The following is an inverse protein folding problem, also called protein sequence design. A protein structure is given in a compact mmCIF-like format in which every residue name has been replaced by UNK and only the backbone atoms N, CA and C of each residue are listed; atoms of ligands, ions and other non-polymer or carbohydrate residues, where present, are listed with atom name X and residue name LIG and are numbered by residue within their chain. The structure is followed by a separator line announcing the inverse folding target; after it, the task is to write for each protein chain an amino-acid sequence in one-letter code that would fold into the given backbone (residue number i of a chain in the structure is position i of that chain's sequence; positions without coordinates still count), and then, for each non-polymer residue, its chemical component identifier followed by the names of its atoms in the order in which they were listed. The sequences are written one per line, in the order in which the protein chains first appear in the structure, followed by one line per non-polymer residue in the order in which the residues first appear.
data_IF_820761936313
#
_entry.id   IF_820761936313
#
_cell.length_a   1.000
_cell.length_b   1.000
_cell.length_c   1.000
_cell.angle_alpha   90.00
_cell.angle_beta   90.00
_cell.angle_gamma   90.00
#
_symmetry.space_group_name_H-M   'P 1'
#
loop_
_entity.id
_entity.type
_entity.pdbx_description
1 polymer ?
#
# COMPACT_ATOMS: atom_id res chain seq x y z
N UNK A 1 -10.52 13.68 5.01
CA UNK A 1 -8.82 13.62 4.45
C UNK A 1 -8.73 12.63 3.62
N UNK A 2 -8.36 12.18 2.64
CA UNK A 2 -7.42 11.61 1.73
C UNK A 2 -6.19 10.65 1.83
N UNK A 3 -6.51 9.50 2.35
CA UNK A 3 -4.79 9.06 2.34
C UNK A 3 -4.10 9.04 1.06
N UNK A 4 -2.65 9.64 1.03
CA UNK A 4 -1.64 9.63 0.00
C UNK A 4 -0.62 8.80 0.34
N UNK A 5 0.37 8.85 -0.87
CA UNK A 5 1.75 8.00 -1.00
C UNK A 5 2.65 8.88 -1.02
N UNK A 6 3.49 8.20 -0.10
CA UNK A 6 5.08 9.29 -0.62
C UNK A 6 6.16 8.17 -0.70
N UNK A 7 6.60 8.39 -1.63
CA UNK A 7 8.12 7.17 -2.35
C UNK A 7 9.07 8.63 -2.22
N UNK A 8 10.23 8.17 -1.17
CA UNK A 8 11.18 9.05 -1.61
C UNK A 8 12.83 8.23 -2.01
N UNK A 9 13.55 8.61 -2.98
CA UNK A 9 14.87 7.98 -3.92
C UNK A 9 15.77 8.87 -3.84
N UNK A 10 16.62 8.50 -2.88
CA UNK A 10 17.93 9.45 -2.21
C UNK A 10 19.09 8.71 -2.54
N UNK A 11 20.01 9.01 -3.18
CA UNK A 11 20.95 8.58 -3.34
C UNK A 11 22.33 8.48 -2.17
N UNK A 12 22.79 7.54 -1.67
CA UNK A 12 23.55 7.56 -0.49
C UNK A 12 24.74 7.90 -1.11
N UNK A 13 25.94 8.95 -0.28
CA UNK A 13 27.10 9.01 -0.89
C UNK A 13 27.95 7.94 -0.36
N UNK A 14 28.90 8.16 -1.50
CA UNK A 14 29.99 7.28 -1.28
C UNK A 14 30.97 6.49 -0.16
N UNK A 15 30.68 5.58 0.24
CA UNK A 15 31.34 4.78 1.62
C UNK A 15 30.95 5.21 2.61
N UNK A 16 29.02 5.64 2.61
CA UNK A 16 28.44 5.69 3.64
C UNK A 16 27.31 4.91 4.09
N UNK A 17 27.53 3.50 2.77
CA UNK A 17 26.24 2.73 2.30
C UNK A 17 26.06 1.46 3.66
N UNK A 18 27.55 1.27 4.38
CA UNK A 18 26.63 0.45 5.32
C UNK A 18 26.51 0.95 6.98
N UNK A 19 27.25 2.03 7.16
CA UNK A 19 26.84 2.97 8.32
C UNK A 19 25.01 3.90 8.04
N UNK A 20 24.61 3.70 6.87
CA UNK A 20 23.30 4.11 6.34
C UNK A 20 22.50 2.64 6.48
N UNK A 21 22.87 1.67 5.86
CA UNK A 21 22.15 0.83 6.30
C UNK A 21 22.06 0.30 7.97
N UNK A 22 23.00 0.00 8.70
CA UNK A 22 23.38 -0.29 10.19
C UNK A 22 21.77 1.09 11.05
N UNK A 23 22.22 2.39 10.84
CA UNK A 23 21.06 3.11 11.00
C UNK A 23 19.77 2.88 10.72
N UNK A 24 19.29 2.25 9.56
CA UNK A 24 18.03 1.88 9.27
C UNK A 24 17.69 0.86 9.49
N UNK A 25 18.54 -0.51 10.04
CA UNK A 25 18.01 -1.59 10.67
C UNK A 25 17.81 -1.40 11.80
N UNK A 26 18.20 -0.19 12.59
CA UNK A 26 17.78 -0.24 14.00
C UNK A 26 17.15 0.87 14.17
N UNK A 27 15.81 1.23 13.19
CA UNK A 27 15.36 1.96 13.41
C UNK A 27 13.92 1.87 14.39
N UNK A 28 13.51 2.36 15.58
CA UNK A 28 12.86 1.55 16.44
C UNK A 28 13.50 0.41 17.35
N UNK A 29 14.60 0.36 17.53
CA UNK A 29 14.78 -0.65 18.43
C UNK A 29 15.75 -0.03 19.58
N UNK A 30 15.87 -0.95 20.71
CA UNK A 30 16.15 0.35 21.57
C UNK A 30 17.49 1.06 21.78
N UNK A 31 18.30 0.51 21.15
CA UNK A 31 19.87 1.62 20.92
C UNK A 31 20.20 2.20 19.86
N UNK A 32 18.34 2.47 19.07
CA UNK A 32 18.53 2.91 17.53
C UNK A 32 17.44 4.29 17.28
N UNK A 33 17.45 5.35 16.19
CA UNK A 33 16.41 6.11 16.16
C UNK A 33 15.51 5.45 16.52
N UNK A 34 14.20 6.68 16.77
CA UNK A 34 13.17 6.50 17.57
C UNK A 34 12.32 7.25 16.57
N UNK A 35 11.00 6.62 15.72
CA UNK A 35 10.28 7.17 14.71
C UNK A 35 8.89 6.99 15.82
N UNK A 36 8.23 8.26 16.02
CA UNK A 36 6.93 8.12 17.03
C UNK A 36 5.67 8.02 16.17
N UNK A 37 5.36 6.97 15.46
CA UNK A 37 4.37 6.94 14.27
C UNK A 37 3.07 7.43 14.89
N UNK A 38 3.00 6.65 16.56
CA UNK A 38 1.85 6.80 17.19
C UNK A 38 1.19 8.41 17.73
N UNK A 39 2.33 8.66 17.73
CA UNK A 39 1.85 10.43 17.99
C UNK A 39 1.43 10.94 17.10
N UNK A 40 1.86 10.66 15.49
CA UNK A 40 1.23 11.64 14.10
C UNK A 40 -0.13 10.87 13.99
N UNK A 41 -0.54 9.60 14.54
CA UNK A 41 -1.85 9.35 14.11
C UNK A 41 -2.26 9.68 12.78
N UNK A 42 -1.40 9.39 11.57
CA UNK A 42 -1.34 9.94 10.12
C UNK A 42 -1.10 8.81 8.91
N UNK A 43 0.25 8.23 10.28
CA UNK A 43 0.70 6.44 9.20
C UNK A 43 0.04 5.68 9.08
N UNK A 44 -0.68 5.23 7.82
CA UNK A 44 -1.16 3.53 7.58
C UNK A 44 -0.20 2.99 7.86
N UNK A 45 1.36 3.08 7.10
CA UNK A 45 2.09 2.31 6.86
C UNK A 45 3.45 2.86 6.36
N UNK A 46 4.73 2.92 6.94
CA UNK A 46 6.26 3.34 6.86
C UNK A 46 7.31 2.19 6.46
N UNK A 47 8.24 2.51 5.18
CA UNK A 47 8.62 1.53 4.87
C UNK A 47 10.88 2.57 4.42
N UNK A 48 11.34 1.90 5.67
CA UNK A 48 13.00 2.15 4.67
C UNK A 48 13.57 0.78 4.14
N UNK A 49 14.05 0.63 2.83
CA UNK A 49 15.04 0.37 1.93
C UNK A 49 16.47 0.59 1.35
N UNK A 50 17.27 -0.35 1.80
CA UNK A 50 18.47 0.54 0.90
C UNK A 50 18.37 -0.22 -0.27
N UNK A 51 18.33 0.18 -1.64
CA UNK A 51 18.30 -0.42 -3.29
C UNK A 51 19.62 -0.37 -3.78
N UNK A 52 20.23 -1.42 -4.46
CA UNK A 52 21.07 -0.88 -5.51
C UNK A 52 21.05 0.12 -6.26
N UNK A 53 22.02 1.18 -6.61
CA UNK A 53 22.17 2.07 -7.48
C UNK A 53 22.72 1.58 -9.28
N UNK A 54 21.75 0.99 -10.08
CA UNK A 54 22.29 0.38 -10.90
C UNK A 54 22.93 1.42 -12.03
N UNK A 55 22.43 2.72 -12.11
CA UNK A 55 22.56 3.66 -12.89
C UNK A 55 23.90 4.71 -12.24
N UNK A 56 24.59 4.66 -11.32
CA UNK A 56 25.24 5.74 -10.48
C UNK A 56 26.80 5.20 -10.73
N UNK A 57 26.27 3.56 -11.22
CA UNK A 57 28.15 2.17 -11.32
C UNK A 57 27.62 1.33 -10.22
N UNK A 58 29.22 0.51 -10.27
CA UNK A 58 29.15 -0.46 -9.39
C UNK A 58 29.16 0.21 -8.07
N UNK A 59 28.80 -0.46 -7.07
CA UNK A 59 28.09 -0.36 -5.83
C UNK A 59 27.59 0.66 -4.99
N UNK A 60 27.20 1.43 -5.62
CA UNK A 60 26.44 2.93 -5.27
C UNK A 60 24.76 2.27 -4.84
N UNK A 61 24.36 2.83 -3.69
CA UNK A 61 22.76 2.49 -3.10
C UNK A 61 22.06 3.62 -2.91
N UNK A 62 20.95 3.45 -2.97
CA UNK A 62 19.73 4.43 -2.90
C UNK A 62 18.99 3.86 -1.16
N UNK A 63 19.11 5.07 -1.14
CA UNK A 63 17.50 5.10 0.45
C UNK A 63 16.67 5.15 -0.22
N UNK A 64 15.63 4.60 -0.13
CA UNK A 64 13.90 4.33 -0.43
C UNK A 64 13.67 4.35 0.81
N UNK A 65 12.44 5.35 1.38
CA UNK A 65 11.77 5.29 1.80
C UNK A 65 10.38 5.75 1.10
N UNK A 66 9.42 4.79 1.97
CA UNK A 66 8.13 5.35 1.76
C UNK A 66 7.22 4.94 2.45
N UNK A 67 5.91 5.69 2.64
CA UNK A 67 4.72 5.74 3.40
C UNK A 67 3.27 5.78 2.28
N UNK A 68 2.05 5.29 3.24
CA UNK A 68 1.05 5.67 2.93
C UNK A 68 0.16 6.34 4.21
N UNK A 69 -0.03 7.64 3.81
CA UNK A 69 -0.42 8.55 5.16
C UNK A 69 -1.99 9.07 4.93
N UNK A 70 -2.38 9.89 5.72
CA UNK A 70 -3.72 10.66 5.54
C UNK A 70 -3.01 11.92 5.24
N UNK A 71 -4.16 12.96 5.03
CA UNK A 71 -3.60 14.60 4.67
C UNK A 71 -2.36 14.62 3.89
N UNK A 72 -2.44 16.15 4.22
CA UNK A 72 -1.19 16.56 3.48
C UNK A 72 0.11 16.68 3.27
N UNK A 73 0.94 16.65 2.30
CA UNK A 73 2.47 15.46 1.92
C UNK A 73 3.16 16.37 3.07
N UNK A 74 3.17 17.82 2.47
CA UNK A 74 3.92 18.39 3.29
C UNK A 74 3.96 18.62 5.22
N UNK A 75 2.73 18.44 5.61
CA UNK A 75 2.01 18.39 6.90
C UNK A 75 2.66 17.39 7.39
N UNK A 76 2.57 16.08 6.85
CA UNK A 76 3.17 14.73 6.85
C UNK A 76 4.67 14.88 7.34
N UNK A 77 5.16 15.29 6.37
CA UNK A 77 6.77 15.00 6.35
C UNK A 77 7.34 15.96 7.22
N UNK A 78 6.94 17.63 7.88
CA UNK A 78 7.26 17.97 8.76
C UNK A 78 6.94 17.02 10.14
N UNK A 79 5.70 17.15 10.73
CA UNK A 79 5.19 15.33 11.90
C UNK A 79 6.32 14.37 11.71
N UNK A 80 6.48 13.92 10.38
CA UNK A 80 7.43 12.80 10.18
C UNK A 80 8.83 13.38 11.35
N UNK A 81 9.72 14.29 10.43
CA UNK A 81 10.70 14.80 10.70
C UNK A 81 10.46 15.36 12.57
N UNK A 82 9.43 15.75 12.78
CA UNK A 82 9.32 16.11 14.48
C UNK A 82 8.89 15.40 15.41
N UNK A 83 8.70 13.48 14.57
CA UNK A 83 8.50 12.50 15.59
C UNK A 83 9.39 11.63 15.29
N UNK A 84 10.56 12.41 15.36
CA UNK A 84 11.82 11.58 14.79
C UNK A 84 12.42 12.26 15.82
N UNK A 85 13.42 11.09 16.64
CA UNK A 85 14.29 11.40 17.90
C UNK A 85 15.49 12.47 17.10
N UNK A 86 16.25 11.71 15.92
CA UNK A 86 17.48 12.25 14.71
C UNK A 86 16.73 11.98 13.87
N UNK A 87 15.99 12.82 13.25
CA UNK A 87 16.50 12.62 11.70
C UNK A 87 17.61 13.13 10.93
N UNK A 88 18.85 13.50 11.08
CA UNK A 88 19.66 13.36 10.59
C UNK A 88 20.64 12.44 10.61
N UNK A 89 20.36 11.32 11.76
CA UNK A 89 21.18 10.31 11.74
C UNK A 89 20.50 9.33 10.58
N UNK A 90 19.34 9.24 10.10
CA UNK A 90 18.70 8.69 9.38
C UNK A 90 19.00 9.60 7.47
N UNK A 91 19.23 10.63 7.77
CA UNK A 91 19.20 11.12 6.24
C UNK A 91 20.26 11.56 5.44
N UNK A 92 20.93 12.04 6.76
CA UNK A 92 22.79 12.79 6.38
C UNK A 92 23.49 11.84 6.10
N UNK A 93 23.26 10.23 5.95
CA UNK A 93 24.24 9.54 4.83
C UNK A 93 23.38 9.76 3.40
N UNK A 94 22.14 10.53 3.25
CA UNK A 94 22.10 10.86 1.41
C UNK A 94 23.03 12.13 0.63
N UNK A 95 22.94 11.41 -0.38
CA UNK A 95 23.97 12.82 -0.96
C UNK A 95 22.90 13.89 -1.09
N UNK A 96 23.24 15.26 -1.27
CA UNK A 96 22.44 16.81 -1.18
C UNK A 96 21.25 16.80 0.29
N UNK A 97 21.89 16.52 1.47
CA UNK A 97 20.77 16.61 2.18
C UNK A 97 21.75 17.10 3.53
N UNK A 98 21.40 18.33 3.44
CA UNK A 98 21.98 19.35 4.73
C UNK A 98 21.61 19.58 6.26
N UNK A 99 20.49 18.62 6.93
CA UNK A 99 20.31 18.57 7.45
C UNK A 99 18.64 18.88 8.25
N UNK A 100 18.20 18.81 9.50
CA UNK A 100 16.45 18.61 9.93
C UNK A 100 15.25 19.93 9.08
N UNK A 101 16.36 21.10 9.41
CA UNK A 101 15.90 22.39 8.99
C UNK A 101 15.50 22.37 7.26
N UNK A 102 16.14 21.71 6.15
CA UNK A 102 16.15 21.49 5.02
C UNK A 102 15.19 20.24 4.81
N UNK A 103 14.54 19.82 5.62
CA UNK A 103 14.22 17.84 5.98
C UNK A 103 12.94 18.17 4.39
N UNK A 104 12.38 18.86 4.95
CA UNK A 104 10.59 18.91 3.60
C UNK A 104 11.23 19.19 2.24
N UNK A 105 12.35 20.34 2.03
CA UNK A 105 12.32 20.76 0.32
C UNK A 105 13.67 19.38 0.14
N UNK A 106 14.08 18.85 1.00
CA UNK A 106 14.94 17.92 0.38
C UNK A 106 13.70 16.20 0.08
N UNK A 107 13.17 16.21 0.92
CA UNK A 107 11.93 14.99 0.71
C UNK A 107 11.02 15.41 -0.81
N UNK A 108 10.93 16.48 -1.09
CA UNK A 108 10.08 16.74 -2.15
C UNK A 108 10.90 16.67 -3.87
N UNK A 109 12.00 17.00 -3.13
CA UNK A 109 13.41 16.76 -4.44
C UNK A 109 13.29 15.72 -4.56
N UNK A 110 13.22 14.90 -3.61
CA UNK A 110 13.41 13.35 -4.29
C UNK A 110 12.50 12.17 -4.11
N UNK A 111 11.41 13.39 -4.08
CA UNK A 111 10.12 12.10 -4.45
C UNK A 111 9.56 11.73 -5.72
N UNK A 112 9.74 10.67 -5.84
CA UNK A 112 8.92 10.03 -7.64
C UNK A 112 7.78 9.53 -7.09
N UNK A 113 7.39 10.47 -8.18
CA UNK A 113 5.63 10.02 -8.48
C UNK A 113 5.10 8.94 -8.42
N UNK A 114 3.97 8.84 -7.40
CA UNK A 114 3.47 7.03 -7.69
C UNK A 114 2.74 6.75 -9.28
N UNK A 115 2.70 5.95 -9.60
CA UNK A 115 1.74 5.37 -11.17
C UNK A 115 0.88 5.10 -11.16
N UNK A 116 0.61 4.16 -9.82
CA UNK A 116 -0.52 3.78 -9.89
C UNK A 116 -0.84 3.36 -8.03
N UNK A 117 -1.72 4.09 -7.64
CA UNK A 117 -2.28 3.74 -6.33
C UNK A 117 -3.79 3.22 -6.12
N UNK A 118 -3.83 2.07 -5.29
CA UNK A 118 -5.32 1.13 -5.45
C UNK A 118 -5.25 1.48 -3.73
N UNK A 119 -6.58 1.56 -3.24
CA UNK A 119 -7.34 1.78 -2.09
C UNK A 119 -8.09 1.05 -1.98
N UNK A 120 -8.24 -0.25 -0.98
CA UNK A 120 -9.52 -1.03 -1.15
C UNK A 120 -10.58 -0.38 -0.61
N UNK A 121 -10.52 0.86 0.43
CA UNK A 121 -10.93 1.28 1.11
C UNK A 121 -10.41 2.85 0.94
N UNK A 122 -11.01 3.29 0.22
CA UNK A 122 -10.93 4.81 -0.34
C UNK A 122 -11.15 5.98 0.38
N UNK A 123 -12.60 6.09 1.90
CA UNK A 123 -12.49 6.73 2.30
C UNK A 123 -12.05 6.63 3.97
N UNK A 124 -11.22 5.57 3.75
CA UNK A 124 -11.23 5.19 5.56
C UNK A 124 -9.58 5.64 6.01
N UNK A 125 -9.72 6.48 6.82
CA UNK A 125 -8.86 7.17 6.99
C UNK A 125 -8.02 6.49 8.75
N UNK A 126 -6.81 6.70 9.26
CA UNK A 126 -6.31 5.93 10.83
C UNK A 126 -7.53 6.00 11.60
N UNK A 127 -7.71 7.44 11.40
CA UNK A 127 -8.26 7.90 12.62
C UNK A 127 -10.22 6.91 13.16
N UNK A 128 -10.30 6.99 11.56
CA UNK A 128 -11.99 6.04 11.55
C UNK A 128 -11.65 4.75 11.80
N UNK A 129 -10.30 4.09 11.26
CA UNK A 129 -9.97 2.83 11.80
C UNK A 129 -10.12 2.45 12.77
N UNK A 130 -9.37 3.70 13.73
CA UNK A 130 -9.23 3.49 15.29
C UNK A 130 -10.48 3.48 15.58
N UNK A 131 -11.29 4.56 15.90
CA UNK A 131 -12.56 3.97 16.09
C UNK A 131 -13.51 3.07 15.60
N UNK A 132 -13.20 2.50 14.74
CA UNK A 132 -13.65 1.51 14.44
C UNK A 132 -13.60 -0.18 15.06
N UNK A 133 -11.88 -0.26 15.81
CA UNK A 133 -11.69 -0.88 16.52
C UNK A 133 -12.22 -0.79 17.98
N UNK A 134 -12.20 0.92 18.49
CA UNK A 134 -12.48 0.97 19.90
C UNK A 134 -13.94 0.55 20.19
N UNK A 135 -15.32 1.03 18.78
CA UNK A 135 -16.55 0.67 19.18
C UNK A 135 -16.55 -1.08 18.84
N UNK A 136 -15.48 -1.51 18.18
CA UNK A 136 -15.74 -3.36 18.53
C UNK A 136 -15.39 -3.69 19.60
N UNK A 137 -14.24 -3.44 20.74
CA UNK A 137 -13.75 -3.57 21.64
C UNK A 137 -15.24 -3.31 22.46
N UNK A 138 -15.58 -2.29 22.44
CA UNK A 138 -16.86 -2.16 23.58
C UNK A 138 -17.71 -2.69 23.11
N UNK A 139 -17.97 -3.06 21.96
CA UNK A 139 -19.33 -4.32 21.60
C UNK A 139 -18.96 -5.47 22.25
N UNK A 140 -17.66 -6.22 21.98
CA UNK A 140 -17.37 -7.63 22.25
C UNK A 140 -17.50 -7.60 23.98
N UNK A 141 -16.89 -6.40 24.67
CA UNK A 141 -16.75 -6.63 25.96
C UNK A 141 -18.16 -6.75 26.33
N UNK A 142 -19.02 -5.62 25.81
CA UNK A 142 -20.84 -5.36 26.01
C UNK A 142 -21.19 -6.82 26.37
N UNK A 143 -21.20 -7.47 24.51
CA UNK A 143 -22.30 -9.30 24.47
C UNK A 143 -21.89 -10.20 24.51
N UNK A 144 -20.17 -10.23 24.89
CA UNK A 144 -19.68 -11.20 25.21
C UNK A 144 -19.54 -11.98 24.35
N UNK A 145 -20.15 -11.91 22.92
CA UNK A 145 -20.14 -12.40 21.89
C UNK A 145 -18.58 -12.71 21.31
N UNK A 146 -18.60 -13.20 20.72
CA UNK A 146 -17.33 -14.10 19.89
C UNK A 146 -17.57 -13.48 18.26
N UNK A 147 -16.65 -12.95 17.62
CA UNK A 147 -16.47 -11.72 16.64
C UNK A 147 -16.69 -12.64 15.53
N UNK A 148 -16.52 -13.96 15.45
CA UNK A 148 -17.15 -15.57 14.40
C UNK A 148 -18.36 -15.18 14.34
N UNK A 149 -19.49 -14.67 15.39
CA UNK A 149 -20.92 -14.93 15.76
C UNK A 149 -21.59 -13.52 15.43
N UNK A 150 -20.69 -12.36 15.03
CA UNK A 150 -21.45 -10.98 14.75
C UNK A 150 -22.69 -10.94 13.84
N UNK A 151 -22.23 -11.74 12.33
CA UNK A 151 -22.62 -11.63 11.69
C UNK A 151 -23.78 -12.14 11.63
N UNK A 152 -24.05 -13.78 12.35
CA UNK A 152 -25.68 -13.96 12.60
C UNK A 152 -26.90 -13.58 13.74
N UNK A 153 -25.90 -12.58 14.68
CA UNK A 153 -26.98 -11.87 15.78
C UNK A 153 -26.79 -10.83 14.55
N UNK A 154 -26.50 -10.18 13.89
CA UNK A 154 -26.97 -8.66 12.85
C UNK A 154 -28.12 -9.46 12.10
N UNK A 155 -28.45 -10.53 11.51
CA UNK A 155 -29.71 -11.32 10.86
C UNK A 155 -30.32 -11.69 11.65
N UNK A 156 -30.46 -11.75 12.93
CA UNK A 156 -30.96 -11.65 13.85
C UNK A 156 -32.58 -10.81 14.29
N UNK A 157 -31.42 -9.40 14.37
CA UNK A 157 -31.96 -7.98 14.28
C UNK A 157 -33.51 -8.23 13.82
N UNK A 158 -34.65 -8.11 13.98
CA UNK A 158 -35.74 -7.58 14.03
C UNK A 158 -35.97 -6.43 12.65
N UNK A 159 -35.86 -7.10 11.24
CA UNK A 159 -36.16 -5.95 10.10
C UNK A 159 -36.92 -5.24 10.25
N UNK A 160 -37.75 -4.53 11.14
CA UNK A 160 -38.63 -3.77 11.27
C UNK A 160 -38.88 -2.09 10.11
N UNK A 161 -39.56 -2.05 9.35
CA UNK A 161 -40.12 -1.48 8.16
C UNK A 161 -39.80 -1.76 7.08
N UNK A 162 -41.16 -2.61 6.69
CA UNK A 162 -41.20 -2.74 5.38
C UNK A 162 -42.52 -1.58 4.96
N UNK A 163 -42.51 -0.24 4.49
CA UNK A 163 -42.81 -0.06 2.99
C UNK A 163 -42.00 1.09 2.60
N UNK A 164 -41.56 0.52 1.68
CA UNK A 164 -40.54 1.57 0.94
C UNK A 164 -39.94 0.59 -0.42
N UNK A 165 -40.51 -0.50 -0.89
CA UNK A 165 -40.31 -1.14 -2.26
C UNK A 165 -40.40 -0.35 -3.36
N UNK A 166 -41.45 0.54 -3.60
CA UNK A 166 -42.02 0.94 -4.67
C UNK A 166 -41.31 1.91 -5.27
N UNK A 167 -41.09 2.76 -4.09
CA UNK A 167 -40.43 4.44 -4.01
C UNK A 167 -38.65 3.95 -4.89
N UNK A 168 -38.52 2.58 -3.57
CA UNK A 168 -36.74 2.15 -3.99
C UNK A 168 -37.05 1.61 -5.41
N UNK A 169 -37.95 1.31 -6.09
CA UNK A 169 -37.88 1.05 -7.79
C UNK A 169 -37.51 2.44 -8.23
N UNK A 170 -38.44 3.13 -8.58
CA UNK A 170 -37.95 4.62 -9.37
C UNK A 170 -36.87 4.96 -9.19
N UNK A 171 -36.53 5.29 -7.70
CA UNK A 171 -35.11 5.79 -7.01
C UNK A 171 -34.07 5.13 -8.07
N UNK A 172 -34.23 3.62 -8.23
CA UNK A 172 -33.44 2.72 -8.79
C UNK A 172 -32.84 2.51 -9.90
N UNK A 173 -34.19 3.14 -10.97
CA UNK A 173 -33.82 3.15 -12.07
C UNK A 173 -33.14 4.62 -12.56
N UNK A 174 -33.19 5.63 -11.74
CA UNK A 174 -32.69 6.74 -12.05
C UNK A 174 -31.58 6.77 -11.44
N UNK A 175 -31.06 6.21 -10.54
CA UNK A 175 -29.93 6.38 -10.04
C UNK A 175 -29.23 4.99 -11.03
N UNK A 176 -29.41 4.19 -11.54
CA UNK A 176 -28.39 3.35 -12.60
C UNK A 176 -28.11 4.37 -14.00
N UNK A 177 -29.53 5.11 -14.23
CA UNK A 177 -29.45 6.22 -15.50
C UNK A 177 -28.18 6.79 -15.21
N UNK A 178 -27.87 7.51 -13.69
CA UNK A 178 -27.29 8.63 -13.03
C UNK A 178 -25.80 7.78 -13.20
N UNK A 179 -25.76 6.95 -12.84
CA UNK A 179 -24.60 6.15 -12.70
C UNK A 179 -23.63 5.76 -14.18
N UNK A 180 -24.67 5.32 -15.04
CA UNK A 180 -24.23 5.28 -16.63
C UNK A 180 -24.10 6.49 -17.34
N UNK A 181 -24.35 7.53 -16.56
CA UNK A 181 -23.81 9.11 -17.52
C UNK A 181 -22.49 9.35 -16.67
N UNK A 182 -22.21 9.11 -15.67
CA UNK A 182 -20.99 9.38 -14.22
C UNK A 182 -20.23 8.37 -14.91
N UNK A 183 -20.57 7.17 -15.23
CA UNK A 183 -19.47 6.24 -15.66
C UNK A 183 -19.10 6.53 -17.47
N UNK A 184 -19.73 7.01 -17.95
CA UNK A 184 -19.40 7.21 -19.37
C UNK A 184 -18.78 8.70 -19.42
N UNK A 185 -18.75 9.72 -18.36
CA UNK A 185 -18.69 10.88 -18.52
C UNK A 185 -16.89 10.35 -17.85
N UNK A 186 -16.89 9.70 -16.81
CA UNK A 186 -15.46 8.87 -16.13
C UNK A 186 -14.72 8.29 -17.21
N UNK A 187 -15.09 7.63 -18.26
CA UNK A 187 -14.61 6.42 -19.04
C UNK A 187 -13.52 7.25 -20.29
N UNK A 188 -14.62 8.06 -20.84
CA UNK A 188 -14.04 8.79 -22.31
C UNK A 188 -13.13 9.42 -21.97
N UNK A 189 -12.43 10.03 -20.94
CA UNK A 189 -11.17 10.98 -20.96
C UNK A 189 -9.97 10.29 -20.71
N UNK A 190 -10.67 8.91 -19.78
CA UNK A 190 -9.60 7.52 -19.65
C UNK A 190 -9.52 6.97 -21.03
N UNK A 191 -10.18 6.59 -22.11
CA UNK A 191 -10.00 5.71 -23.27
C UNK A 191 -9.24 6.75 -23.80
N UNK A 192 -9.37 8.42 -24.13
CA UNK A 192 -8.38 8.81 -24.57
C UNK A 192 -7.20 9.03 -24.40
N UNK A 193 -6.73 9.09 -23.06
CA UNK A 193 -5.33 9.34 -22.18
C UNK A 193 -4.54 7.96 -23.03
N UNK A 194 -5.56 6.43 -22.80
CA UNK A 194 -5.22 5.17 -23.47
C UNK A 194 -4.43 5.24 -24.71
N UNK A 195 -5.24 6.01 -25.62
CA UNK A 195 -4.97 6.14 -27.21
C UNK A 195 -3.56 6.13 -27.49
N UNK A 196 -2.85 7.17 -26.56
CA UNK A 196 -1.15 7.68 -26.55
C UNK A 196 -0.56 6.18 -26.57
N UNK A 197 -0.84 4.86 -25.93
CA UNK A 197 0.03 3.62 -26.13
C UNK A 197 -0.26 3.30 -27.66
N UNK A 198 -0.85 3.20 -28.89
CA UNK A 198 -1.62 2.64 -29.55
C UNK A 198 -1.18 1.39 -29.53
N UNK A 199 -0.62 0.16 -30.39
CA UNK A 199 -0.52 -0.80 -30.15
C UNK A 199 0.06 -1.39 -29.10
N UNK A 200 0.38 -1.00 -27.74
CA UNK A 200 1.04 -1.47 -27.02
C UNK A 200 -0.18 -1.54 -25.77
N UNK A 201 -1.85 -1.27 -26.40
CA UNK A 201 -3.07 -1.25 -25.41
C UNK A 201 -3.80 -2.71 -25.60
N UNK A 202 -2.89 -3.66 -26.90
CA UNK A 202 -3.05 -4.92 -27.41
C UNK A 202 -2.84 -5.69 -25.96
N UNK A 203 -1.33 -6.18 -26.21
CA UNK A 203 -0.71 -7.14 -25.18
C UNK A 203 -1.85 -6.55 -23.93
N UNK A 204 -1.79 -5.65 -23.12
CA UNK A 204 -2.50 -5.04 -22.09
C UNK A 204 -3.57 -5.86 -21.42
N UNK A 205 -4.83 -5.34 -22.77
CA UNK A 205 -5.99 -5.87 -22.44
C UNK A 205 -6.30 -7.19 -22.69
N UNK A 206 -5.41 -8.07 -23.48
CA UNK A 206 -4.65 -9.64 -23.73
C UNK A 206 -4.38 -9.95 -21.96
N UNK A 207 -3.58 -9.49 -21.25
CA UNK A 207 -3.45 -9.65 -19.82
C UNK A 207 -4.24 -9.17 -18.79
N UNK A 208 -5.06 -8.38 -19.26
CA UNK A 208 -6.22 -7.91 -18.09
C UNK A 208 -7.54 -9.12 -18.06
N UNK A 209 -7.89 -8.88 -19.22
CA UNK A 209 -8.97 -10.42 -19.35
C UNK A 209 -8.36 -11.58 -19.34
N UNK A 210 -7.41 -12.36 -19.32
CA UNK A 210 -6.56 -13.48 -18.84
C UNK A 210 -6.57 -13.13 -17.25
N UNK A 211 -7.88 -13.34 -16.99
CA UNK A 211 -7.74 -13.38 -15.25
C UNK A 211 -7.20 -14.49 -15.19
N UNK A 212 -5.85 -13.59 -14.24
CA UNK A 212 -5.59 -14.36 -13.12
C UNK A 212 -6.52 -15.32 -12.38
N UNK A 213 -6.98 -16.57 -12.51
CA UNK A 213 -7.94 -17.04 -11.72
C UNK A 213 -7.11 -17.88 -10.65
N UNK A 214 -6.76 -16.45 -9.26
CA UNK A 214 -6.65 -17.02 -8.23
C UNK A 214 -7.87 -17.80 -7.32
N UNK A 215 -7.72 -19.12 -7.56
CA UNK A 215 -8.68 -19.71 -7.34
C UNK A 215 -9.29 -19.59 -6.06
N UNK A 216 -9.99 -19.07 -5.45
CA UNK A 216 -10.63 -19.01 -4.01
C UNK A 216 -10.87 -20.00 -2.65
N UNK A 217 -10.06 -21.42 -3.44
CA UNK A 217 -9.84 -22.47 -1.93
C UNK A 217 -9.02 -21.89 -1.29
N UNK A 218 -8.23 -21.41 -0.91
CA UNK A 218 -7.28 -20.31 -0.08
C UNK A 218 -7.98 -19.97 1.32
N UNK A 219 -9.09 -19.80 1.21
CA UNK A 219 -9.69 -18.98 2.11
C UNK A 219 -9.99 -20.04 3.82
N UNK A 220 -9.64 -21.06 3.82
CA UNK A 220 -9.90 -21.90 4.75
C UNK A 220 -8.65 -23.04 4.98
N UNK A 221 -7.36 -23.04 3.98
CA UNK A 221 -6.51 -23.02 4.52
C UNK A 221 -5.48 -22.79 6.10
N UNK A 222 -4.96 -23.48 6.72
CA UNK A 222 -3.99 -23.21 7.38
C UNK A 222 -3.26 -22.09 7.14
N UNK A 223 -2.65 -20.91 8.00
CA UNK A 223 -2.09 -20.02 7.08
C UNK A 223 -0.71 -20.09 7.07
N UNK A 224 -0.04 -21.39 7.74
CA UNK A 224 1.45 -21.40 7.76
C UNK A 224 0.96 -22.81 6.42
N UNK A 225 1.44 -23.05 5.48
CA UNK A 225 2.03 -24.24 4.55
C UNK A 225 3.46 -23.87 4.22
N UNK A 226 4.14 -22.93 4.97
CA UNK A 226 5.85 -22.97 4.31
C UNK A 226 6.04 -24.96 4.36
N UNK A 227 7.10 -24.81 3.52
CA UNK A 227 7.63 -26.30 3.79
C UNK A 227 8.92 -25.91 4.93
N UNK A 228 9.27 -26.72 5.39
CA UNK A 228 10.45 -26.51 6.39
C UNK A 228 11.30 -24.98 5.68
N UNK A 229 12.15 -24.26 6.46
CA UNK A 229 13.05 -23.85 6.46
C UNK A 229 14.52 -23.99 5.46
N UNK A 230 14.50 -24.00 3.83
CA UNK A 230 15.69 -25.23 4.10
C UNK A 230 16.97 -23.32 3.14
N UNK A 231 17.34 -24.37 3.35
CA UNK A 231 18.86 -22.67 2.23
C UNK A 231 18.50 -23.16 0.39
N UNK A 232 18.59 -21.99 0.13
CA UNK A 232 18.72 -21.81 -1.18
C UNK A 232 19.66 -22.49 -2.25
N UNK A 233 21.03 -22.46 -1.67
CA UNK A 233 21.98 -22.86 -1.84
C UNK A 233 22.75 -23.04 -1.08
N UNK A 234 23.99 -24.25 -1.62
CA UNK A 234 24.99 -24.72 -0.82
C UNK A 234 25.96 -23.60 0.27
N UNK A 235 25.52 -23.06 1.94
CA UNK A 235 26.31 -22.70 2.48
C UNK A 235 25.71 -21.49 2.67
N UNK A 236 24.33 -21.42 2.52
CA UNK A 236 23.73 -20.45 3.05
C UNK A 236 23.26 -20.73 4.68
N UNK A 237 23.17 -19.69 5.20
CA UNK A 237 22.80 -19.74 6.59
C UNK A 237 21.24 -19.97 6.81
N UNK A 238 20.35 -20.73 7.46
CA UNK A 238 19.09 -21.28 7.49
C UNK A 238 18.70 -20.73 8.96
N UNK A 239 18.26 -19.81 9.15
CA UNK A 239 18.02 -19.45 10.84
C UNK A 239 16.97 -20.60 11.48
N UNK A 240 16.34 -20.70 12.46
CA UNK A 240 15.43 -21.52 13.01
C UNK A 240 14.35 -21.46 12.41
N UNK A 241 13.76 -22.60 11.74
CA UNK A 241 12.29 -21.92 11.25
C UNK A 241 11.35 -22.24 12.58
N UNK A 242 10.59 -21.16 12.86
CA UNK A 242 9.35 -20.87 13.88
C UNK A 242 8.68 -20.91 13.36
N UNK A 243 7.46 -22.12 13.39
CA UNK A 243 6.46 -22.52 13.42
C UNK A 243 5.45 -21.42 13.74
N UNK A 244 5.00 -21.02 12.88
CA UNK A 244 3.95 -19.92 13.79
C UNK A 244 2.71 -20.09 14.42
N UNK A 245 3.02 -21.23 15.06
CA UNK A 245 1.49 -21.81 15.86
C UNK A 245 1.14 -20.90 17.18
N UNK A 246 0.56 -19.84 16.43
CA UNK A 246 -0.41 -19.37 17.48
C UNK A 246 -1.18 -18.02 16.62
N UNK A 247 -2.90 -18.71 17.03
CA UNK A 247 -3.95 -18.46 16.50
C UNK A 247 -3.70 -17.20 17.30
N UNK A 248 -4.00 -17.28 18.59
CA UNK A 248 -3.70 -15.64 19.51
C UNK A 248 -2.37 -14.65 19.20
N UNK A 249 -1.24 -14.92 18.88
CA UNK A 249 -0.58 -13.73 19.03
C UNK A 249 -0.41 -13.68 17.37
N UNK A 250 -1.42 -14.61 16.04
CA UNK A 250 -1.62 -13.96 15.00
C UNK A 250 -2.61 -13.60 14.75
N UNK A 251 -4.12 -13.11 15.56
CA UNK A 251 -5.03 -12.78 15.79
C UNK A 251 -4.24 -11.18 16.03
N UNK A 252 -3.61 -11.20 17.16
CA UNK A 252 -3.22 -9.47 17.78
C UNK A 252 -2.63 -9.24 16.75
N UNK A 253 -1.55 -9.78 15.90
CA UNK A 253 -1.27 -9.17 14.40
C UNK A 253 -1.77 -9.17 13.53
N UNK A 254 -3.36 -9.66 13.35
CA UNK A 254 -4.06 -9.26 12.01
C UNK A 254 -4.22 -7.43 11.89
N UNK A 255 -3.80 -6.92 13.13
CA UNK A 255 -3.70 -5.94 12.82
C UNK A 255 -2.52 -5.17 12.23
N UNK A 256 -1.87 -5.98 11.90
CA UNK A 256 -0.32 -5.80 11.61
C UNK A 256 -0.38 -6.18 9.98
N UNK A 257 -0.86 -5.16 9.45
CA UNK A 257 -0.71 -5.08 7.36
C UNK A 257 0.49 -5.52 6.90
N UNK A 258 0.69 -6.53 6.71
CA UNK A 258 1.63 -7.37 5.89
C UNK A 258 1.77 -6.80 4.52
N UNK A 259 3.01 -5.82 4.53
CA UNK A 259 3.52 -5.26 3.07
C UNK A 259 4.35 -6.31 2.40
N UNK A 260 4.13 -6.34 1.30
CA UNK A 260 5.00 -6.76 0.10
C UNK A 260 5.81 -5.83 -0.94
N UNK A 261 6.83 -5.30 -0.95
CA UNK A 261 7.61 -4.61 -1.85
C UNK A 261 8.64 -5.58 -2.80
N UNK A 262 8.10 -5.78 -3.89
CA UNK A 262 8.70 -6.27 -5.17
C UNK A 262 9.31 -5.01 -6.01
N UNK A 263 10.80 -5.45 -6.37
CA UNK A 263 11.28 -4.63 -6.86
C UNK A 263 11.82 -5.21 -8.33
N UNK A 264 11.53 -5.34 -9.68
CA UNK A 264 11.77 -5.90 -10.58
C UNK A 264 12.68 -5.27 -11.82
N UNK A 265 13.61 -5.90 -12.56
CA UNK A 265 14.00 -5.18 -13.59
C UNK A 265 13.02 -5.49 -15.01
N UNK A 266 12.69 -4.22 -15.51
CA UNK A 266 11.93 -4.22 -16.80
C UNK A 266 12.96 -4.21 -18.02
N UNK A 267 12.77 -4.69 -18.93
CA UNK A 267 14.05 -5.00 -20.26
C UNK A 267 12.95 -3.98 -21.23
N UNK A 268 14.25 -3.37 -21.52
CA UNK A 268 14.26 -2.09 -22.36
C UNK A 268 13.06 -1.99 -24.09
N UNK A 269 12.37 -3.19 -24.00
CA UNK A 269 11.18 -3.24 -24.85
C UNK A 269 9.70 -3.43 -23.91
N UNK A 270 10.36 -3.79 -22.97
CA UNK A 270 8.93 -3.91 -21.93
C UNK A 270 8.45 -2.96 -20.92
N UNK A 271 9.21 -1.52 -20.97
CA UNK A 271 8.69 -0.54 -20.21
C UNK A 271 7.67 0.81 -20.69
N UNK A 272 7.51 0.29 -22.42
CA UNK A 272 6.00 0.74 -22.94
C UNK A 272 4.64 -0.18 -22.24
N UNK A 273 4.96 -1.55 -23.07
CA UNK A 273 3.84 -1.99 -22.38
C UNK A 273 3.46 -2.25 -21.10
N UNK A 274 4.68 -1.89 -20.00
CA UNK A 274 4.33 -1.88 -18.70
C UNK A 274 3.04 -0.05 -18.35
N UNK A 275 4.25 0.68 -18.74
CA UNK A 275 3.11 2.09 -18.24
C UNK A 275 1.53 1.68 -19.35
N UNK A 276 1.93 1.15 -20.49
CA UNK A 276 0.17 1.09 -20.67
C UNK A 276 -0.38 0.35 -20.14
N UNK A 277 -0.45 -0.88 -19.24
CA UNK A 277 -0.85 -2.04 -18.16
C UNK A 277 -1.21 -1.15 -16.76
N UNK A 278 -0.33 -0.16 -16.61
CA UNK A 278 -0.34 0.62 -15.06
C UNK A 278 -1.28 1.88 -15.34
N UNK A 279 -1.44 2.48 -16.61
CA UNK A 279 -2.25 3.36 -17.15
C UNK A 279 -3.67 2.93 -16.93
N UNK A 280 -3.72 1.52 -18.30
CA UNK A 280 -5.04 0.90 -18.15
C UNK A 280 -6.06 0.55 -16.33
N UNK A 281 -5.08 -0.45 -15.56
CA UNK A 281 -5.31 -0.32 -14.22
C UNK A 281 -5.62 1.10 -13.86
N UNK A 282 -5.04 2.39 -13.92
CA UNK A 282 -5.37 3.56 -13.46
C UNK A 282 -5.98 4.29 -13.76
N UNK A 283 -6.96 3.90 -15.22
CA UNK A 283 -8.01 4.57 -15.89
C UNK A 283 -9.14 4.00 -15.25
N UNK A 284 -8.83 2.22 -14.78
CA UNK A 284 -10.31 1.56 -14.31
C UNK A 284 -10.61 1.85 -13.04
N UNK A 285 -9.44 1.93 -12.33
CA UNK A 285 -9.76 2.54 -10.73
C UNK A 285 -10.60 3.80 -10.64
N UNK A 286 -10.07 4.73 -11.94
CA UNK A 286 -10.99 6.10 -11.13
C UNK A 286 -12.85 6.15 -11.69
N UNK A 287 -12.60 5.29 -12.29
CA UNK A 287 -14.38 4.37 -13.15
C UNK A 287 -15.50 4.59 -11.36
N UNK A 288 -16.73 5.81 -11.16
CA UNK A 288 -17.12 5.98 -10.26
C UNK A 288 -17.40 4.22 -9.80
N UNK A 289 -17.77 4.19 -8.66
CA UNK A 289 -18.05 2.96 -8.27
C UNK A 289 -18.01 1.54 -8.26
N UNK A 290 -16.73 1.83 -8.86
CA UNK A 290 -15.76 0.45 -8.26
C UNK A 290 -14.73 0.86 -7.08
N UNK A 291 -15.87 0.47 -6.33
CA UNK A 291 -15.30 0.81 -4.54
C UNK A 291 -14.57 -0.52 -3.80
N UNK A 292 -15.11 -1.56 -4.27
CA UNK A 292 -14.67 -2.54 -3.95
C UNK A 292 -13.50 -3.56 -4.92
N UNK A 293 -12.20 -3.53 -4.19
CA UNK A 293 -11.34 -4.35 -5.00
C UNK A 293 -11.89 -6.37 -4.83
N UNK A 294 -12.85 -6.52 -5.54
CA UNK A 294 -13.70 -7.84 -5.54
C UNK A 294 -12.58 -8.83 -5.84
N UNK A 295 -11.68 -8.59 -6.07
CA UNK A 295 -10.64 -9.81 -6.32
C UNK A 295 -10.04 -10.10 -5.69
N UNK A 296 -9.10 -9.08 -4.98
CA UNK A 296 -8.54 -9.81 -3.53
C UNK A 296 -8.67 -8.72 -2.48
N UNK A 297 -9.84 -9.04 -1.81
CA UNK A 297 -10.24 -8.72 -0.39
C UNK A 297 -9.47 -8.27 1.03
N UNK A 298 -7.91 -9.01 0.45
CA UNK A 298 -6.74 -9.02 1.73
C UNK A 298 -5.91 -7.89 1.50
N UNK A 299 -5.95 -7.58 0.54
CA UNK A 299 -5.25 -5.93 -0.35
C UNK A 299 -5.84 -4.69 0.19
N UNK A 300 -5.25 -3.87 1.52
CA UNK A 300 -5.86 -3.09 1.52
C UNK A 300 -5.34 -1.56 0.97
N UNK A 301 -3.81 -1.34 0.55
CA UNK A 301 -3.48 -0.79 -0.16
C UNK A 301 -2.38 -1.49 -1.39
N UNK A 302 -2.15 -1.14 -2.29
CA UNK A 302 -0.83 -1.22 -3.62
C UNK A 302 -0.84 -0.36 -4.50
N UNK A 303 0.42 0.19 -4.32
CA UNK A 303 0.98 0.96 -5.70
C UNK A 303 1.84 0.19 -6.40
N UNK A 304 2.39 1.16 -7.58
CA UNK A 304 3.49 0.70 -8.35
C UNK A 304 4.26 2.24 -8.72
N UNK A 305 5.42 2.11 -8.72
CA UNK A 305 6.12 3.04 -8.74
C UNK A 305 7.02 2.69 -9.91
N UNK A 306 7.25 3.28 -10.97
CA UNK A 306 8.68 2.98 -11.91
C UNK A 306 9.90 4.22 -11.83
N UNK A 307 10.51 3.44 -11.58
CA UNK A 307 11.93 4.55 -11.60
C UNK A 307 13.08 4.01 -12.35
N UNK A 308 14.08 4.86 -12.35
CA UNK A 308 14.78 4.84 -13.38
C UNK A 308 14.49 4.60 -15.22
N UNK A 309 13.69 5.71 -15.32
CA UNK A 309 13.18 6.13 -16.54
C UNK A 309 12.25 4.56 -16.83
N UNK A 310 11.83 4.01 -16.27
CA UNK A 310 11.07 2.65 -16.55
C UNK A 310 11.58 1.79 -16.46
N UNK A 311 12.66 1.36 -16.04
CA UNK A 311 13.84 -0.14 -15.93
C UNK A 311 13.77 -0.55 -14.63
N UNK A 312 13.07 -0.22 -14.04
CA UNK A 312 12.61 -0.68 -12.99
C UNK A 312 11.37 -0.16 -12.23
#
# INVERSE_FOLDING_TARGET
MVSEVITILAPIKAGQEDACRAVVSTINEPDGVTIDFARMNLTHFARFVVLQDVDSGKNRKRLLFTAVHDGDRDTYLRDLRDSTSDVDAIWGCCEGYTGASSFVQFMNAHNIKTNLFLKAYRYETVGNIQKYLALRQELSDQFDVPLSQYGDAMRQLPRQFAPISWLRRGLRAISTFIKFVLITIGVIPQIIGLLRHGLALIPATIISLTQVKLDREYSDASLDKSGPCVPFAPGDEVGPCMQVDTLPAFQQRKQVQNQVTIVTVNGPKTTRRQHAVIDSFGAFIKIPFITRNRVIPTIHFARWVMIDGGRR
#
